data_IF_941427697385
#
_entry.id   IF_941427697385
#
_cell.length_a   1.000
_cell.length_b   1.000
_cell.length_c   1.000
_cell.angle_alpha   90.00
_cell.angle_beta   90.00
_cell.angle_gamma   90.00
#
_symmetry.space_group_name_H-M   'P 1'
#
loop_
_entity.id
_entity.type
_entity.pdbx_description
1 polymer ?
#
# COMPACT_ATOMS: atom_id res chain seq x y z
N UNK A 1 -7.50 -16.64 -15.26
CA UNK A 1 -6.74 -16.92 -14.49
C UNK A 1 -6.41 -15.69 -13.80
N UNK A 2 -5.95 -15.89 -13.31
CA UNK A 2 -5.83 -14.76 -12.00
C UNK A 2 -5.20 -13.61 -12.69
N UNK A 3 -4.92 -14.10 -13.66
CA UNK A 3 -4.64 -12.27 -14.44
C UNK A 3 -5.25 -11.49 -14.70
N UNK A 4 -6.76 -11.93 -14.75
CA UNK A 4 -7.56 -10.82 -14.40
C UNK A 4 -8.03 -9.95 -13.84
N UNK A 5 -7.45 -10.64 -12.49
CA UNK A 5 -7.51 -9.78 -11.17
C UNK A 5 -6.96 -8.96 -11.07
N UNK A 6 -6.23 -8.69 -11.52
CA UNK A 6 -4.73 -7.99 -11.87
C UNK A 6 -5.23 -6.88 -12.44
N UNK A 7 -6.19 -6.82 -14.04
CA UNK A 7 -6.68 -5.72 -14.23
C UNK A 7 -7.11 -5.20 -13.73
N UNK A 8 -7.60 -5.62 -13.17
CA UNK A 8 -8.54 -4.82 -12.27
C UNK A 8 -8.45 -3.38 -12.09
N UNK A 9 -9.16 -2.64 -12.07
CA UNK A 9 -9.29 -1.16 -11.56
C UNK A 9 -8.21 -0.62 -11.37
N UNK A 10 -8.15 0.74 -11.31
CA UNK A 10 -6.87 1.13 -10.48
C UNK A 10 -6.88 0.97 -9.16
N UNK A 11 -5.71 0.57 -8.46
CA UNK A 11 -6.44 0.61 -6.51
C UNK A 11 -6.46 2.21 -6.29
N UNK A 12 -7.04 2.55 -5.06
CA UNK A 12 -6.93 3.51 -4.85
C UNK A 12 -6.22 4.36 -4.05
N UNK A 13 -5.99 5.03 -3.56
CA UNK A 13 -4.84 5.60 -2.91
C UNK A 13 -4.21 5.60 -1.77
N UNK A 14 -5.66 4.85 -0.68
CA UNK A 14 -5.40 4.40 0.24
C UNK A 14 -4.46 2.94 0.38
N UNK A 15 -4.94 2.00 -0.71
CA UNK A 15 -4.44 0.62 -1.12
C UNK A 15 -3.45 0.62 -1.80
N UNK A 16 -3.08 1.60 -2.50
CA UNK A 16 -2.20 2.27 -3.34
C UNK A 16 -0.61 1.98 -2.21
N UNK A 17 -0.94 3.13 -1.35
CA UNK A 17 0.10 3.46 -0.09
C UNK A 17 0.30 2.65 0.98
N UNK A 18 -0.49 1.60 1.10
CA UNK A 18 -0.37 1.01 1.93
C UNK A 18 0.41 -0.53 1.70
N UNK A 19 -0.20 -0.80 0.39
CA UNK A 19 1.03 -1.78 -0.36
C UNK A 19 2.62 -1.12 -0.46
N UNK A 20 2.43 -0.27 -0.97
CA UNK A 20 4.07 0.47 -0.81
C UNK A 20 4.55 0.37 0.18
N UNK A 21 3.86 0.85 1.63
CA UNK A 21 4.26 0.93 2.45
C UNK A 21 4.83 -0.29 3.03
N UNK A 22 4.31 -1.33 3.11
CA UNK A 22 4.42 -2.97 3.51
C UNK A 22 5.73 -3.49 2.06
N UNK A 23 5.76 -3.07 1.39
CA UNK A 23 6.39 -3.32 -0.06
C UNK A 23 8.06 -2.84 0.90
N UNK A 24 8.36 -2.11 1.65
CA UNK A 24 9.40 -2.16 2.14
C UNK A 24 9.69 -2.85 3.41
N UNK A 25 8.67 -3.50 4.02
CA UNK A 25 9.29 -4.20 5.55
C UNK A 25 7.82 -4.53 5.77
N UNK A 26 7.98 -5.59 6.73
CA UNK A 26 6.77 -5.71 7.57
C UNK A 26 6.39 -4.43 8.34
N UNK A 27 5.24 -4.15 9.15
CA UNK A 27 5.30 -2.75 9.34
C UNK A 27 3.74 -3.24 10.26
N UNK A 28 3.73 -2.57 12.00
CA UNK A 28 2.64 -2.58 12.55
C UNK A 28 1.46 -1.38 11.96
N UNK A 29 0.75 -1.60 12.28
CA UNK A 29 -0.52 -0.28 11.61
C UNK A 29 -0.29 1.39 11.71
N UNK A 30 0.78 1.48 12.92
CA UNK A 30 1.08 2.81 13.20
C UNK A 30 2.43 2.96 12.27
N UNK A 31 2.91 2.09 12.35
CA UNK A 31 4.56 2.70 11.22
C UNK A 31 3.65 2.60 10.09
N UNK A 32 2.53 2.04 9.85
CA UNK A 32 2.03 2.25 8.00
C UNK A 32 1.69 3.40 7.91
N UNK A 33 1.21 3.67 9.20
CA UNK A 33 0.66 5.24 8.75
C UNK A 33 1.80 5.84 8.86
N UNK A 34 2.69 5.88 9.78
CA UNK A 34 3.93 7.32 9.19
C UNK A 34 4.52 7.08 7.94
N UNK A 35 4.43 5.27 7.93
CA UNK A 35 5.43 5.05 5.83
C UNK A 35 4.58 5.74 5.01
N UNK A 36 3.12 5.47 5.24
CA UNK A 36 2.70 6.41 4.54
C UNK A 36 2.94 7.98 4.15
N UNK A 37 2.78 8.84 5.55
CA UNK A 37 2.94 9.89 5.29
C UNK A 37 4.27 10.41 4.91
N UNK A 38 5.35 9.32 5.00
CA UNK A 38 7.03 9.56 4.94
C UNK A 38 7.06 9.54 2.93
N UNK A 39 6.23 8.55 2.39
CA UNK A 39 6.38 8.56 1.21
C UNK A 39 5.87 9.04 -0.10
N UNK A 40 4.74 9.98 0.86
CA UNK A 40 3.75 11.28 0.33
C UNK A 40 4.32 12.51 0.40
N UNK A 41 5.78 12.83 1.07
CA UNK A 41 6.22 13.70 1.53
C UNK A 41 4.92 14.27 2.57
N UNK A 42 4.05 14.24 3.48
CA UNK A 42 2.68 14.34 3.81
C UNK A 42 2.08 14.90 3.37
N UNK A 43 2.07 14.26 1.78
CA UNK A 43 0.64 15.01 1.28
C UNK A 43 -0.44 14.27 1.38
N UNK A 44 -0.19 12.80 1.75
CA UNK A 44 -1.55 11.84 1.89
C UNK A 44 -1.03 11.18 3.15
N UNK A 45 -2.12 11.25 4.19
CA UNK A 45 -1.88 11.08 5.09
C UNK A 45 -2.90 9.72 5.34
N UNK A 46 -3.35 9.06 6.33
CA UNK A 46 -4.13 7.60 6.44
C UNK A 46 -4.53 7.77 8.32
N UNK A 47 -5.46 8.07 8.36
CA UNK A 47 -5.82 7.71 9.67
C UNK A 47 -6.17 6.39 10.04
N UNK A 48 -6.21 6.40 11.42
CA UNK A 48 -6.61 4.48 11.76
C UNK A 48 -7.74 4.23 11.37
N UNK A 49 -8.97 4.77 11.23
CA UNK A 49 -10.38 4.13 10.97
C UNK A 49 -10.53 3.91 9.63
N UNK A 50 -9.30 4.39 8.43
CA UNK A 50 -9.10 4.33 7.27
C UNK A 50 -8.58 2.98 6.74
N UNK A 51 -7.35 3.25 7.84
CA UNK A 51 -6.40 2.03 8.08
C UNK A 51 -6.67 0.70 7.90
N UNK A 52 -7.25 0.51 8.93
CA UNK A 52 -7.81 -0.43 9.30
C UNK A 52 -9.11 -1.33 8.77
N UNK A 53 -9.64 -0.02 8.30
CA UNK A 53 -10.98 -0.71 7.26
C UNK A 53 -10.26 -0.92 5.64
N UNK A 54 -9.30 -0.59 5.55
CA UNK A 54 -8.44 -1.38 4.41
C UNK A 54 -7.61 -2.63 4.75
N UNK A 55 -7.12 -2.29 5.45
CA UNK A 55 -6.55 -3.51 5.72
C UNK A 55 -6.88 -4.74 6.14
N UNK A 56 -8.21 -4.68 6.63
CA UNK A 56 -9.58 -6.06 6.28
C UNK A 56 -9.79 -6.38 5.01
N UNK A 57 -9.90 -5.35 4.68
CA UNK A 57 -10.04 -5.61 3.55
C UNK A 57 -9.01 -6.16 2.10
N UNK A 58 -8.28 -6.14 2.27
CA UNK A 58 -6.62 -6.51 1.98
C UNK A 58 -6.35 -7.60 2.16
N UNK A 59 -6.60 -8.30 3.58
CA UNK A 59 -6.42 -9.64 4.11
C UNK A 59 -7.30 -10.35 3.95
N UNK A 60 -8.81 -10.22 3.72
CA UNK A 60 -9.62 -10.79 2.96
C UNK A 60 -9.01 -10.96 1.36
N UNK A 61 -8.45 -9.94 0.54
CA UNK A 61 -8.34 -10.49 -0.53
C UNK A 61 -6.88 -11.29 -1.01
N UNK A 62 -6.16 -11.37 0.34
CA UNK A 62 -5.03 -11.91 0.15
C UNK A 62 -4.18 -11.55 0.03
N UNK A 63 -3.68 -9.77 -0.13
CA UNK A 63 -2.98 -9.06 -0.65
C UNK A 63 -1.98 -8.39 0.63
N UNK A 64 -2.65 -8.59 1.46
CA UNK A 64 -1.38 -8.79 3.35
C UNK A 64 -1.62 -9.75 3.93
N UNK A 65 -1.08 -9.65 4.72
CA UNK A 65 -1.20 -11.26 6.10
C UNK A 65 -1.07 -10.59 7.33
N UNK A 66 -1.12 -11.39 8.29
CA UNK A 66 -0.36 -11.17 9.56
C UNK A 66 1.23 -11.97 9.36
N UNK A 67 2.22 -11.11 10.07
CA UNK A 67 3.12 -11.93 10.05
C UNK A 67 3.40 -12.10 11.58
N UNK A 68 4.24 -13.25 11.62
CA UNK A 68 4.61 -13.54 13.12
C UNK A 68 5.41 -12.27 13.75
N UNK A 69 5.23 -12.11 15.08
CA UNK A 69 6.37 -11.00 15.58
C UNK A 69 6.51 -11.65 16.84
N UNK A 70 7.71 -11.89 17.14
CA UNK A 70 8.78 -12.70 17.89
C UNK A 70 8.55 -12.35 19.35
N UNK A 71 8.69 -11.14 19.68
CA UNK A 71 8.58 -10.36 20.59
C UNK A 71 6.87 -10.45 20.98
N UNK A 72 5.87 -11.06 20.80
CA UNK A 72 4.46 -10.68 20.64
C UNK A 72 4.42 -11.93 22.07
N UNK A 73 4.78 -13.23 21.63
CA UNK A 73 4.65 -14.21 22.25
C UNK A 73 5.11 -13.99 24.27
N UNK A 74 5.66 -13.43 24.24
CA UNK A 74 6.76 -13.02 25.52
C UNK A 74 6.11 -12.08 25.92
N UNK A 75 5.59 -10.59 25.34
CA UNK A 75 5.08 -9.71 26.08
C UNK A 75 3.57 -9.58 26.38
N UNK A 76 3.44 -10.25 27.33
CA UNK A 76 2.01 -10.63 27.68
C UNK A 76 1.21 -8.87 28.37
N UNK A 77 1.48 -8.17 28.21
CA UNK A 77 1.56 -6.93 28.48
C UNK A 77 -0.15 -6.83 28.24
N UNK A 78 -0.84 -6.90 28.88
CA UNK A 78 -2.20 -6.32 28.78
C UNK A 78 -2.72 -4.90 28.09
N UNK A 79 -1.57 -4.03 28.56
CA UNK A 79 -1.79 -2.74 28.34
C UNK A 79 -1.81 -2.63 26.96
N UNK A 80 -1.38 -3.47 26.23
CA UNK A 80 -0.98 -3.03 24.80
C UNK A 80 -2.00 -3.36 23.96
N UNK A 81 -2.83 -2.85 23.20
CA UNK A 81 -3.39 -3.78 22.43
C UNK A 81 -3.28 -4.22 21.39
N UNK A 82 -3.86 -5.33 21.16
CA UNK A 82 -3.60 -6.63 20.33
C UNK A 82 -3.20 -5.79 18.56
N UNK A 83 -4.11 -4.90 18.13
CA UNK A 83 -4.11 -4.25 16.80
C UNK A 83 -2.38 -3.70 17.29
N UNK A 84 -1.86 -3.21 18.22
CA UNK A 84 -0.47 -2.27 18.61
C UNK A 84 0.66 -3.51 18.26
N UNK A 85 0.22 -4.70 18.29
CA UNK A 85 1.33 -5.75 18.44
C UNK A 85 0.69 -6.51 17.12
N UNK A 86 0.23 -6.14 15.98
CA UNK A 86 0.07 -6.97 14.97
C UNK A 86 1.17 -6.66 13.88
N UNK A 87 1.74 -7.30 13.33
CA UNK A 87 2.57 -7.03 12.13
C UNK A 87 1.78 -7.74 10.78
N UNK A 88 1.88 -6.96 9.74
CA UNK A 88 1.28 -6.71 8.64
C UNK A 88 2.50 -7.05 7.58
N UNK A 89 2.02 -7.88 7.03
CA UNK A 89 3.07 -8.24 5.52
C UNK A 89 2.50 -8.50 4.69
N UNK A 90 3.54 -7.81 3.11
CA UNK A 90 2.96 -7.94 2.03
C UNK A 90 3.30 -9.67 1.12
N UNK A 91 1.68 -9.67 1.24
CA UNK A 91 2.02 -11.69 0.35
C UNK A 91 2.58 -11.37 -1.11
N UNK A 92 2.59 -12.73 -1.90
CA UNK A 92 3.19 -12.23 -2.87
C UNK A 92 2.52 -11.76 -3.84
N UNK A 93 1.00 -12.33 -3.64
CA UNK A 93 -0.02 -11.81 -4.15
C UNK A 93 -0.19 -9.97 -4.29
N UNK A 94 0.17 -9.74 -3.12
CA UNK A 94 -0.04 -8.36 -3.11
C UNK A 94 0.83 -7.49 -3.49
N UNK A 95 2.35 -8.07 -3.34
CA UNK A 95 3.62 -7.65 -4.64
C UNK A 95 3.21 -7.51 -5.69
N UNK A 96 2.49 -8.88 -6.51
CA UNK A 96 2.34 -8.98 -8.05
C UNK A 96 0.82 -7.50 -7.80
N UNK A 97 -0.25 -7.45 -7.34
CA UNK A 97 -0.80 -6.29 -7.70
C UNK A 97 -0.20 -4.93 -7.52
N UNK A 98 0.60 -4.72 -6.76
CA UNK A 98 1.51 -3.05 -6.80
C UNK A 98 2.01 -3.31 -7.78
N UNK A 99 2.96 -4.09 -8.26
CA UNK A 99 3.86 -4.29 -9.32
C UNK A 99 2.91 -3.99 -10.69
N UNK A 100 1.70 -4.37 -10.78
CA UNK A 100 0.50 -4.32 -11.63
C UNK A 100 0.46 -2.44 -11.51
N UNK A 101 0.40 -1.83 -10.73
CA UNK A 101 -0.16 -0.70 -10.30
C UNK A 101 1.00 0.09 -10.82
N UNK A 102 2.20 -0.48 -10.59
CA UNK A 102 3.17 0.51 -10.98
C UNK A 102 3.46 0.31 -12.28
N UNK A 103 3.40 -0.67 -13.24
CA UNK A 103 3.27 -0.39 -14.32
C UNK A 103 2.28 0.24 -14.90
N UNK A 104 0.84 0.37 -14.55
CA UNK A 104 0.07 1.34 -15.11
C UNK A 104 0.35 2.60 -14.72
N UNK A 105 0.50 2.56 -13.76
CA UNK A 105 1.40 4.37 -13.34
C UNK A 105 2.44 5.00 -14.21
N UNK A 106 3.25 3.80 -14.22
CA UNK A 106 4.08 4.55 -15.20
C UNK A 106 3.62 4.71 -16.95
N UNK A 107 2.95 4.08 -17.13
CA UNK A 107 1.84 4.09 -18.81
C UNK A 107 1.57 5.30 -18.48
N UNK A 108 1.02 6.09 -18.08
CA UNK A 108 0.02 7.34 -16.94
C UNK A 108 1.28 8.26 -17.33
N UNK A 109 2.01 8.14 -16.88
CA UNK A 109 3.23 9.40 -16.71
C UNK A 109 3.63 9.39 -18.13
N UNK A 110 4.12 7.98 -18.79
CA UNK A 110 4.60 8.51 -20.14
C UNK A 110 3.70 9.31 -20.85
N UNK A 111 2.86 8.80 -21.03
CA UNK A 111 2.14 9.65 -21.56
C UNK A 111 1.89 11.38 -21.26
N UNK A 112 1.35 11.39 -20.45
CA UNK A 112 1.20 12.77 -19.83
C UNK A 112 2.39 13.55 -20.65
N UNK A 113 3.69 13.26 -19.86
CA UNK A 113 4.96 13.69 -20.81
C UNK A 113 4.93 13.91 -21.68
N UNK A 114 4.63 12.75 -22.68
CA UNK A 114 4.13 13.52 -23.98
C UNK A 114 3.33 13.95 -24.30
N UNK A 115 2.36 14.05 -24.25
CA UNK A 115 1.61 15.50 -24.17
C UNK A 115 1.98 16.83 -23.74
N UNK A 116 2.26 16.29 -22.43
CA UNK A 116 2.88 17.89 -21.87
C UNK A 116 4.01 18.68 -22.72
N UNK A 117 5.01 17.56 -23.53
CA UNK A 117 6.01 18.26 -24.84
C UNK A 117 4.63 18.63 -26.18
N UNK A 118 4.19 18.07 -26.03
CA UNK A 118 3.36 18.08 -27.30
C UNK A 118 2.48 19.43 -27.38
N UNK A 119 2.25 19.94 -26.04
CA UNK A 119 1.10 21.09 -26.28
C UNK A 119 2.53 22.02 -25.69
N UNK A 120 3.61 21.81 -25.43
CA UNK A 120 4.07 23.10 -25.59
C UNK A 120 4.73 23.35 -26.52
N UNK A 121 5.43 22.55 -27.71
CA UNK A 121 5.64 22.33 -28.93
C UNK A 121 4.45 23.23 -29.91
N UNK A 122 3.50 22.76 -29.55
CA UNK A 122 2.57 23.38 -30.71
C UNK A 122 2.01 24.89 -29.99
N UNK A 123 2.73 24.99 -28.79
CA UNK A 123 2.05 26.67 -28.57
C UNK A 123 3.31 27.81 -28.70
N UNK A 124 4.54 26.81 -29.27
CA UNK A 124 5.32 28.03 -29.28
C UNK A 124 5.41 28.38 -30.94
#
# INVERSE_FOLDING_TARGET
>A
MKTEVIKRAPLSSATLHILLALARADLHGYGIIKEVARNSDGHYRLGPGTLYDNLKKLMVAGLVADAPTPSASKRKSASIKEDDRRLYTLTNAGGDTLAAEVERLQGVVSKARLRLQEAKAGRA
#
